data_IF_412160155068
#
_entry.id   IF_412160155068
#
_cell.length_a   1.000
_cell.length_b   1.000
_cell.length_c   1.000
_cell.angle_alpha   90.00
_cell.angle_beta   90.00
_cell.angle_gamma   90.00
#
_symmetry.space_group_name_H-M   'P 1'
#
loop_
_entity.id
_entity.type
_entity.pdbx_description
1 polymer ?
#
# COMPACT_ATOMS: atom_id res chain seq x y z
N UNK A 1 -3.67 67.43 18.38
CA UNK A 1 -3.57 66.68 17.97
C UNK A 1 -2.39 66.24 16.95
N UNK A 2 -2.06 64.80 17.52
CA UNK A 2 -0.67 63.74 17.21
C UNK A 2 -1.81 62.54 16.82
N UNK A 3 -1.61 62.17 15.19
CA UNK A 3 -2.23 61.00 15.00
C UNK A 3 -1.33 59.83 14.81
N UNK A 4 -1.09 59.31 15.43
CA UNK A 4 -0.87 57.97 15.95
C UNK A 4 -1.05 56.36 14.51
N UNK A 5 -0.14 56.67 13.49
CA UNK A 5 0.21 55.73 12.47
C UNK A 5 -0.11 53.92 13.14
N UNK A 6 -1.15 53.40 12.93
CA UNK A 6 -0.85 52.06 13.36
C UNK A 6 -0.17 51.40 12.25
N UNK A 7 0.78 50.94 12.83
CA UNK A 7 1.40 49.86 11.45
C UNK A 7 1.18 48.48 11.87
N UNK A 8 -0.06 48.23 10.88
CA UNK A 8 -0.31 46.21 10.86
C UNK A 8 0.63 45.92 10.32
N UNK A 9 1.84 45.23 10.80
CA UNK A 9 2.71 44.13 10.80
C UNK A 9 1.39 43.01 10.00
N UNK A 10 2.04 42.86 8.87
CA UNK A 10 1.01 41.18 7.98
C UNK A 10 2.22 40.55 8.25
N UNK A 11 1.84 39.53 9.63
CA UNK A 11 2.70 38.30 9.59
C UNK A 11 2.36 37.66 8.42
N UNK A 12 3.34 37.49 7.82
CA UNK A 12 3.37 36.45 6.56
C UNK A 12 3.17 34.91 6.97
N UNK A 13 2.49 34.00 7.45
CA UNK A 13 2.67 32.92 7.58
C UNK A 13 3.51 32.23 6.61
N UNK A 14 4.81 32.25 6.86
CA UNK A 14 5.69 31.27 6.12
C UNK A 14 5.06 29.48 6.54
N UNK A 15 4.33 29.36 5.30
CA UNK A 15 3.89 27.69 5.40
C UNK A 15 4.05 27.59 4.02
N UNK A 16 6.04 27.58 3.42
CA UNK A 16 5.88 27.24 2.13
C UNK A 16 7.23 27.06 2.30
N UNK A 17 7.34 25.65 2.27
CA UNK A 17 8.63 25.06 2.22
C UNK A 17 8.76 25.33 0.39
N UNK A 18 9.72 25.91 -0.23
CA UNK A 18 9.96 25.69 -1.65
C UNK A 18 9.04 24.25 -2.30
N UNK A 19 8.40 24.68 -3.67
CA UNK A 19 8.02 23.48 -4.02
C UNK A 19 9.05 22.47 -4.26
N UNK A 20 8.99 21.56 -4.12
CA UNK A 20 10.37 20.38 -4.77
C UNK A 20 10.04 20.70 -6.33
N UNK A 21 11.80 20.89 -6.55
CA UNK A 21 11.91 20.93 -8.05
C UNK A 21 12.63 19.52 -8.34
N UNK A 22 12.18 18.65 -9.23
CA UNK A 22 12.75 17.43 -10.05
C UNK A 22 14.10 17.57 -10.59
N UNK A 23 14.54 17.17 -10.36
CA UNK A 23 16.35 17.10 -10.90
C UNK A 23 16.78 15.80 -11.56
N UNK A 24 17.79 15.44 -12.26
CA UNK A 24 17.98 14.67 -13.27
C UNK A 24 18.82 13.98 -12.16
N UNK A 25 18.22 12.75 -11.96
CA UNK A 25 19.13 11.87 -11.65
C UNK A 25 20.59 11.26 -12.03
N UNK A 26 21.61 11.23 -10.98
CA UNK A 26 22.32 10.48 -11.33
C UNK A 26 22.53 8.76 -11.65
N UNK A 27 23.28 7.80 -12.12
CA UNK A 27 23.07 6.80 -11.84
C UNK A 27 23.69 6.07 -11.23
N UNK A 28 23.66 6.82 -9.90
CA UNK A 28 23.56 6.04 -8.41
C UNK A 28 22.32 6.51 -7.88
N UNK A 29 21.58 7.45 -8.17
CA UNK A 29 20.27 7.47 -7.49
C UNK A 29 19.19 6.78 -7.91
N UNK A 30 19.29 6.45 -9.69
CA UNK A 30 18.48 5.86 -10.28
C UNK A 30 18.72 4.26 -10.02
N UNK A 31 19.79 3.65 -9.86
CA UNK A 31 20.09 2.14 -9.33
C UNK A 31 19.45 2.21 -7.80
N UNK A 32 19.95 3.25 -6.99
CA UNK A 32 19.26 3.18 -5.76
C UNK A 32 17.65 3.26 -5.66
N UNK A 33 17.43 4.22 -6.09
CA UNK A 33 15.89 4.43 -6.54
C UNK A 33 15.04 2.42 -7.27
N UNK A 34 15.84 2.11 -7.64
CA UNK A 34 15.45 0.76 -8.22
C UNK A 34 15.22 -0.46 -7.61
N UNK A 35 16.39 -0.16 -6.90
CA UNK A 35 16.86 -1.15 -5.95
C UNK A 35 15.76 -1.29 -4.60
N UNK A 36 15.22 -0.17 -4.42
CA UNK A 36 14.05 0.20 -3.00
C UNK A 36 12.94 0.00 -3.69
N UNK A 37 12.31 0.19 -4.89
CA UNK A 37 11.07 -0.42 -5.22
C UNK A 37 11.47 -1.88 -5.39
N UNK A 38 12.36 -2.79 -5.45
CA UNK A 38 12.61 -4.10 -5.77
C UNK A 38 12.40 -4.98 -4.50
N UNK A 39 13.27 -4.16 -3.59
CA UNK A 39 13.79 -5.02 -2.28
C UNK A 39 13.07 -4.76 -1.41
N UNK A 40 12.49 -3.02 -0.89
CA UNK A 40 12.16 -2.68 0.34
C UNK A 40 11.11 -2.44 0.11
N UNK A 41 10.92 -1.30 -1.23
CA UNK A 41 9.33 -0.87 -1.12
C UNK A 41 8.26 -1.52 -1.34
N UNK A 42 7.24 -1.51 -0.84
CA UNK A 42 6.03 -2.86 -1.50
C UNK A 42 5.34 -2.45 -2.25
N UNK A 43 5.83 -1.01 -3.27
CA UNK A 43 5.06 -0.78 -4.82
C UNK A 43 4.99 -2.05 -5.61
N UNK A 44 5.74 -3.03 -5.66
CA UNK A 44 5.52 -3.59 -6.93
C UNK A 44 4.92 -5.14 -5.47
N UNK A 45 4.11 -5.09 -4.93
CA UNK A 45 2.77 -5.67 -4.60
C UNK A 45 1.83 -5.56 -5.17
N UNK A 46 1.29 -4.53 -6.21
CA UNK A 46 0.60 -4.03 -6.65
C UNK A 46 0.47 -3.59 -7.75
N UNK A 47 2.06 -2.79 -8.62
CA UNK A 47 2.17 -2.29 -9.40
C UNK A 47 3.23 -2.99 -10.36
N UNK A 48 3.31 -3.38 -11.43
CA UNK A 48 4.06 -3.52 -12.66
C UNK A 48 5.44 -2.52 -12.82
N UNK A 49 6.73 -3.15 -12.84
CA UNK A 49 7.88 -2.64 -12.87
C UNK A 49 8.87 -3.49 -14.09
N UNK A 50 8.99 -2.99 -15.08
CA UNK A 50 9.80 -4.40 -15.83
C UNK A 50 9.53 -5.86 -16.29
N UNK A 51 8.40 -5.56 -16.14
CA UNK A 51 8.06 -7.21 -16.62
C UNK A 51 7.68 -7.91 -15.11
N UNK A 52 7.84 -7.28 -13.99
CA UNK A 52 7.97 -7.94 -12.64
C UNK A 52 6.96 -6.72 -11.25
N UNK A 53 5.64 -7.76 -10.73
CA UNK A 53 4.92 -7.29 -9.77
C UNK A 53 3.89 -7.42 -9.78
N UNK A 54 2.90 -7.07 -9.13
CA UNK A 54 1.75 -7.21 -9.17
C UNK A 54 0.91 -6.55 -10.39
N UNK A 55 -0.72 -6.36 -10.73
CA UNK A 55 -1.06 -6.03 -11.84
C UNK A 55 -3.04 -5.39 -11.06
N UNK A 56 -2.40 -5.07 -10.09
CA UNK A 56 -4.08 -4.20 -9.05
C UNK A 56 -3.83 -3.18 -9.53
N UNK A 57 -2.47 -2.58 -9.76
CA UNK A 57 -2.27 -0.98 -9.95
C UNK A 57 -1.86 -0.57 -11.42
N UNK A 58 -1.93 0.62 -12.18
CA UNK A 58 -1.07 1.36 -13.55
C UNK A 58 0.23 0.34 -13.02
N UNK A 59 0.96 0.42 -14.47
CA UNK A 59 2.24 0.28 -14.55
C UNK A 59 2.78 1.23 -14.45
N UNK A 60 4.16 1.07 -13.48
CA UNK A 60 5.27 2.09 -13.55
C UNK A 60 6.24 2.08 -14.47
N UNK A 61 5.91 1.25 -15.38
CA UNK A 61 6.93 0.75 -16.39
C UNK A 61 6.95 1.99 -17.58
N UNK A 62 6.03 2.76 -17.76
CA UNK A 62 5.42 3.74 -18.87
C UNK A 62 5.05 5.33 -18.32
N UNK A 63 5.68 5.68 -16.91
CA UNK A 63 5.28 6.75 -16.82
C UNK A 63 5.88 8.06 -17.56
N UNK A 64 7.06 7.69 -17.69
CA UNK A 64 7.93 8.61 -18.83
C UNK A 64 6.75 9.43 -20.10
N UNK A 65 7.10 10.78 -19.77
CA UNK A 65 5.95 11.55 -20.95
C UNK A 65 4.77 11.69 -20.74
N UNK A 66 3.90 10.10 -19.71
CA UNK A 66 2.81 10.61 -19.40
C UNK A 66 2.19 11.39 -18.02
N UNK A 67 3.56 11.24 -17.19
CA UNK A 67 2.76 12.08 -15.86
C UNK A 67 4.49 12.49 -15.55
N UNK A 68 4.01 14.09 -14.78
CA UNK A 68 4.83 14.73 -14.19
C UNK A 68 5.81 14.31 -12.68
N UNK A 69 7.13 14.45 -12.64
CA UNK A 69 6.97 13.74 -11.22
C UNK A 69 6.25 14.25 -10.01
N UNK A 70 6.00 15.57 -9.90
CA UNK A 70 5.15 16.24 -8.60
C UNK A 70 4.14 15.58 -8.61
N UNK A 71 3.43 15.06 -10.28
CA UNK A 71 1.90 14.09 -9.57
C UNK A 71 2.25 13.35 -9.40
N UNK A 72 3.21 12.11 -9.89
CA UNK A 72 3.84 11.06 -9.02
C UNK A 72 4.11 10.89 -7.64
N UNK A 73 4.73 12.17 -7.06
CA UNK A 73 4.62 12.47 -5.63
C UNK A 73 3.53 12.77 -5.18
N UNK A 74 2.46 13.67 -5.60
CA UNK A 74 1.39 13.70 -4.66
C UNK A 74 0.69 12.59 -4.46
N UNK A 75 0.75 11.25 -5.78
CA UNK A 75 -0.18 10.34 -5.59
C UNK A 75 0.34 9.36 -4.34
N UNK A 76 1.30 9.12 -4.06
CA UNK A 76 2.40 8.21 -3.32
C UNK A 76 1.95 8.99 -2.32
N UNK A 77 2.43 10.30 -2.29
CA UNK A 77 2.30 11.14 -0.36
C UNK A 77 0.78 10.73 0.08
N UNK A 78 -0.07 10.96 -0.39
CA UNK A 78 -1.39 10.97 -0.48
C UNK A 78 -2.78 10.32 -1.79
N UNK A 79 -2.47 9.28 -1.71
CA UNK A 79 -3.04 8.22 -2.42
C UNK A 79 -4.73 8.54 -2.62
N UNK A 80 -5.65 8.78 -3.24
CA UNK A 80 -6.91 9.41 -3.75
C UNK A 80 -7.66 7.93 -3.45
N UNK A 81 -8.53 7.96 -2.93
CA UNK A 81 -10.10 7.25 -3.37
C UNK A 81 -9.62 5.36 -3.69
N UNK A 82 -8.63 5.43 -3.48
CA UNK A 82 -8.31 3.90 -3.99
C UNK A 82 -7.87 2.74 -2.94
N UNK A 83 -7.48 1.69 -3.30
CA UNK A 83 -7.01 0.73 -2.89
C UNK A 83 -5.26 0.67 -2.42
N UNK A 84 -4.95 1.90 -3.13
CA UNK A 84 -3.47 2.16 -2.74
C UNK A 84 -3.23 2.76 -1.32
N UNK A 85 -2.78 2.03 -0.29
CA UNK A 85 -1.89 2.68 1.05
C UNK A 85 -1.37 3.33 1.21
N UNK A 86 -1.14 4.29 2.11
CA UNK A 86 -0.18 5.27 2.47
C UNK A 86 1.09 4.53 2.45
N UNK A 87 1.97 4.83 2.25
CA UNK A 87 3.14 4.05 2.27
C UNK A 87 4.37 5.19 3.47
N UNK A 88 4.86 4.77 4.84
CA UNK A 88 5.51 5.60 5.26
C UNK A 88 7.33 5.60 4.96
N UNK A 89 7.55 6.80 4.31
CA UNK A 89 8.69 6.86 3.32
C UNK A 89 9.46 8.57 4.02
N UNK A 90 10.57 8.63 4.33
CA UNK A 90 11.15 9.73 4.03
C UNK A 90 10.55 10.93 2.96
N UNK A 91 10.41 12.29 3.13
CA UNK A 91 10.94 13.17 1.57
C UNK A 91 11.72 12.58 0.46
N UNK A 92 12.58 12.58 1.29
CA UNK A 92 13.83 12.68 0.05
C UNK A 92 14.02 11.27 -0.99
N UNK A 93 13.47 10.01 0.14
CA UNK A 93 13.17 8.98 -1.04
C UNK A 93 11.85 9.01 -1.47
N UNK A 94 10.91 9.62 -1.04
CA UNK A 94 9.77 10.02 -2.24
C UNK A 94 10.04 10.72 -3.55
N UNK A 95 10.77 11.51 -2.97
CA UNK A 95 11.06 12.69 -4.22
C UNK A 95 12.21 11.80 -5.07
N UNK A 96 12.97 10.71 -4.96
CA UNK A 96 13.78 9.57 -5.31
C UNK A 96 12.63 9.28 -6.25
N UNK A 97 11.69 8.39 -5.31
CA UNK A 97 10.96 7.32 -6.32
C UNK A 97 10.73 8.02 -7.75
N UNK A 98 9.92 9.48 -6.88
CA UNK A 98 8.60 9.76 -7.99
C UNK A 98 9.50 10.66 -9.44
N UNK A 99 10.88 11.18 -9.06
CA UNK A 99 11.91 11.40 -10.53
C UNK A 99 12.26 10.30 -11.34
N UNK A 100 12.57 9.08 -10.23
CA UNK A 100 13.05 7.70 -10.83
C UNK A 100 12.16 7.40 -11.79
N UNK A 101 10.90 7.10 -11.52
CA UNK A 101 9.39 6.45 -11.89
C UNK A 101 9.19 7.45 -13.74
N UNK A 102 9.76 8.29 -13.09
CA UNK A 102 9.01 9.93 -14.56
C UNK A 102 10.43 9.79 -15.74
N UNK A 103 11.88 9.41 -15.25
CA UNK A 103 12.82 9.78 -15.63
C UNK A 103 13.15 8.62 -16.53
N UNK A 104 12.75 7.20 -16.08
CA UNK A 104 13.59 6.17 -16.65
C UNK A 104 13.04 5.39 -17.95
N UNK A 105 13.63 4.90 -18.91
CA UNK A 105 13.30 4.63 -20.32
C UNK A 105 12.23 3.80 -20.06
N UNK A 106 10.81 3.52 -20.55
CA UNK A 106 9.65 3.34 -20.96
C UNK A 106 9.98 1.33 -21.27
N UNK A 107 9.89 0.70 -20.18
CA UNK A 107 10.05 -0.87 -21.39
C UNK A 107 8.41 -1.27 -21.03
N UNK A 108 8.18 -2.51 -22.30
CA UNK A 108 7.13 -3.33 -22.30
C UNK A 108 6.85 -3.69 -21.46
N UNK A 109 5.74 -3.34 -19.95
CA UNK A 109 5.50 -4.69 -19.30
C UNK A 109 4.05 -5.21 -20.01
N UNK A 110 3.80 -6.18 -19.36
CA UNK A 110 2.38 -6.79 -19.67
C UNK A 110 1.00 -5.67 -19.10
N UNK A 111 0.01 -5.28 -19.84
CA UNK A 111 -0.81 -4.51 -19.55
C UNK A 111 -1.11 -4.84 -18.16
N UNK A 112 -1.92 -3.87 -17.09
CA UNK A 112 -2.58 -4.61 -15.57
C UNK A 112 -3.88 -5.38 -16.23
N UNK A 113 -4.04 -6.57 -15.52
CA UNK A 113 -5.13 -6.78 -14.98
C UNK A 113 -6.65 -6.38 -14.69
N UNK A 114 -7.91 -6.51 -15.67
CA UNK A 114 -8.90 -5.91 -15.18
C UNK A 114 -9.26 -6.76 -14.23
N UNK A 115 -9.55 -6.43 -12.60
CA UNK A 115 -9.91 -7.15 -11.56
C UNK A 115 -11.10 -7.55 -11.90
N UNK A 116 -11.59 -9.33 -11.75
CA UNK A 116 -12.22 -10.15 -12.05
C UNK A 116 -13.79 -9.43 -11.66
N UNK A 117 -14.54 -9.34 -12.91
CA UNK A 117 -16.42 -9.27 -12.32
C UNK A 117 -15.97 -9.91 -10.97
N UNK A 118 -17.21 -9.37 -9.98
CA UNK A 118 -16.97 -10.29 -8.60
C UNK A 118 -18.12 -11.05 -8.90
N UNK A 119 -17.90 -12.00 -8.80
CA UNK A 119 -18.34 -13.74 -9.46
C UNK A 119 -18.40 -14.19 -7.99
N UNK A 120 -19.89 -14.10 -7.51
CA UNK A 120 -19.46 -14.87 -6.21
C UNK A 120 -19.27 -13.89 -4.52
N UNK A 121 -19.30 -12.41 -4.97
CA UNK A 121 -19.80 -11.64 -4.16
C UNK A 121 -21.31 -12.25 -3.22
N UNK A 122 -21.59 -12.23 -1.83
CA UNK A 122 -22.72 -12.37 -0.84
C UNK A 122 -23.36 -11.63 -1.68
N UNK A 123 -24.77 -11.40 -1.67
CA UNK A 123 -25.52 -10.33 -2.14
C UNK A 123 -25.38 -9.36 -0.72
N UNK A 124 -24.67 -8.23 -1.24
CA UNK A 124 -24.29 -7.05 -0.27
C UNK A 124 -25.60 -5.92 0.18
N UNK A 125 -26.79 -6.51 0.03
CA UNK A 125 -27.80 -5.63 0.96
C UNK A 125 -27.04 -4.97 2.27
N UNK A 126 -26.54 -5.49 2.76
CA UNK A 126 -25.94 -5.39 4.34
C UNK A 126 -24.75 -5.80 4.37
N UNK A 127 -23.64 -6.12 3.51
CA UNK A 127 -22.28 -6.60 3.52
C UNK A 127 -21.64 -5.59 4.72
N UNK A 128 -21.30 -6.34 5.59
CA UNK A 128 -19.84 -6.04 6.97
C UNK A 128 -19.05 -5.21 5.91
N UNK A 129 -19.27 -4.13 6.62
CA UNK A 129 -18.00 -3.09 6.07
C UNK A 129 -16.95 -3.56 6.15
N UNK A 130 -16.37 -4.66 7.11
CA UNK A 130 -14.69 -5.17 6.93
C UNK A 130 -15.44 -6.65 5.71
N UNK A 131 -16.13 -7.43 5.18
CA UNK A 131 -16.08 -8.35 4.32
C UNK A 131 -15.89 -6.91 3.04
N UNK A 132 -16.07 -5.96 2.85
CA UNK A 132 -16.17 -5.10 2.56
C UNK A 132 -14.47 -4.30 1.93
N UNK A 133 -14.07 -4.15 3.31
CA UNK A 133 -12.99 -3.58 2.93
C UNK A 133 -11.31 -4.84 2.39
N UNK A 134 -11.97 -5.82 3.06
CA UNK A 134 -11.24 -7.31 2.51
C UNK A 134 -11.38 -7.55 1.24
N UNK A 135 -12.14 -7.36 0.64
CA UNK A 135 -12.29 -7.87 -0.76
C UNK A 135 -11.76 -7.15 -1.54
N UNK A 136 -11.72 -5.37 -1.04
CA UNK A 136 -10.81 -4.41 -1.88
C UNK A 136 -9.41 -4.11 -1.40
N UNK A 137 -9.23 -4.45 -0.37
CA UNK A 137 -7.59 -4.68 0.13
C UNK A 137 -6.87 -5.37 0.52
N UNK A 138 -7.76 -6.59 0.20
CA UNK A 138 -6.81 -8.00 0.85
C UNK A 138 -7.11 -8.95 -0.21
N UNK A 139 -8.30 -8.98 -0.83
CA UNK A 139 -8.67 -10.72 -1.98
C UNK A 139 -7.97 -10.53 -3.01
N UNK A 140 -7.52 -9.10 -3.62
CA UNK A 140 -6.67 -9.42 -4.91
C UNK A 140 -5.55 -10.06 -4.64
N UNK A 141 -4.91 -10.34 -3.46
CA UNK A 141 -3.85 -11.14 -3.27
C UNK A 141 -3.95 -12.60 -2.40
N UNK A 142 -4.66 -12.36 -1.48
CA UNK A 142 -5.72 -13.64 -0.60
C UNK A 142 -6.87 -14.14 -1.01
N UNK A 143 -7.10 -13.84 -2.28
CA UNK A 143 -8.28 -14.44 -2.63
C UNK A 143 -9.69 -14.59 -1.39
N UNK A 144 -10.69 -14.29 -2.33
CA UNK A 144 -11.84 -13.99 -1.54
C UNK A 144 -12.51 -15.14 -0.44
N UNK A 145 -12.51 -16.07 0.04
CA UNK A 145 -12.27 -16.52 0.98
C UNK A 145 -10.94 -16.87 1.91
N UNK A 146 -9.53 -16.35 1.29
CA UNK A 146 -8.34 -16.71 1.88
C UNK A 146 -7.34 -17.77 1.55
N UNK A 147 -8.07 -17.82 0.27
CA UNK A 147 -6.96 -19.07 -0.20
C UNK A 147 -5.84 -19.12 -0.91
N UNK A 148 -5.29 -17.88 -0.54
CA UNK A 148 -4.41 -17.33 -1.24
C UNK A 148 -3.53 -16.92 -2.84
N UNK A 149 -4.95 -17.11 -3.36
CA UNK A 149 -5.56 -17.58 -5.07
C UNK A 149 -5.90 -16.12 -5.68
N UNK A 150 -6.16 -15.51 -5.14
CA UNK A 150 -6.52 -13.51 -5.67
C UNK A 150 -5.78 -13.64 -6.87
N UNK A 151 -6.31 -12.67 -7.85
CA UNK A 151 -6.00 -13.15 -9.05
C UNK A 151 -4.73 -12.00 -9.35
N UNK A 152 -4.15 -11.70 -7.98
CA UNK A 152 -2.82 -10.86 -8.23
C UNK A 152 -1.93 -11.84 -8.14
N UNK A 153 -2.13 -12.66 -7.23
CA UNK A 153 -1.17 -13.85 -6.90
C UNK A 153 -0.26 -14.24 -7.70
N UNK A 154 -0.48 -14.77 -8.87
CA UNK A 154 0.54 -15.06 -9.77
C UNK A 154 1.76 -14.72 -10.21
N UNK A 155 1.45 -13.05 -10.03
CA UNK A 155 2.55 -11.82 -10.04
C UNK A 155 3.80 -11.67 -9.14
N UNK A 156 3.07 -12.16 -7.85
CA UNK A 156 4.31 -12.17 -6.97
C UNK A 156 5.30 -13.42 -6.50
N UNK A 157 6.35 -12.90 -5.71
CA UNK A 157 7.51 -13.78 -6.14
C UNK A 157 7.10 -14.82 -4.90
N UNK A 158 6.56 -14.50 -4.25
CA UNK A 158 5.88 -15.12 -2.54
C UNK A 158 4.46 -15.63 -2.84
N UNK A 159 4.00 -16.79 -2.56
CA UNK A 159 2.81 -16.83 -2.58
C UNK A 159 2.02 -16.12 -1.42
N UNK A 160 0.86 -15.66 -1.17
CA UNK A 160 -0.04 -14.73 -0.03
C UNK A 160 -0.43 -15.81 0.64
N UNK A 161 0.10 -15.74 1.65
CA UNK A 161 -0.76 -16.49 3.22
C UNK A 161 -1.75 -16.83 2.69
N UNK A 162 -2.46 -18.29 2.98
CA UNK A 162 -3.78 -18.81 2.97
C UNK A 162 -4.20 -18.26 4.38
N UNK A 163 -5.28 -17.38 4.33
CA UNK A 163 -5.85 -16.99 5.39
C UNK A 163 -7.27 -18.15 5.81
N UNK A 164 -7.38 -19.01 4.76
CA UNK A 164 -8.69 -20.16 5.44
C UNK A 164 -7.82 -21.41 5.84
N UNK A 165 -6.30 -20.98 5.54
CA UNK A 165 -5.27 -22.43 6.39
C UNK A 165 -5.93 -22.52 7.76
N UNK A 166 -6.12 -23.41 8.62
CA UNK A 166 -6.93 -23.72 9.79
C UNK A 166 -5.59 -23.77 11.19
N UNK A 167 -4.50 -24.25 10.45
CA UNK A 167 -3.37 -25.02 10.93
C UNK A 167 -2.29 -23.81 10.86
N UNK A 168 -2.47 -23.04 9.63
CA UNK A 168 -1.11 -22.00 9.56
C UNK A 168 -1.62 -21.26 11.10
N UNK A 169 -3.29 -20.70 10.45
CA UNK A 169 -3.96 -19.56 11.20
C UNK A 169 -3.71 -19.77 13.19
N UNK A 170 -3.98 -20.59 13.32
CA UNK A 170 -4.38 -20.93 14.37
C UNK A 170 -2.73 -20.62 15.06
N UNK A 171 -1.72 -21.10 14.84
CA UNK A 171 -0.43 -20.61 15.20
C UNK A 171 -0.02 -19.34 15.57
N UNK A 172 -1.07 -18.07 14.80
CA UNK A 172 -0.82 -16.69 14.94
C UNK A 172 -1.44 -16.41 16.00
N UNK A 173 -0.84 -15.37 17.25
CA UNK A 173 -1.61 -14.52 18.20
C UNK A 173 -2.46 -13.42 16.89
N UNK A 174 -3.42 -12.80 17.88
CA UNK A 174 -3.80 -11.81 17.25
C UNK A 174 -2.95 -10.29 16.97
N UNK A 175 -2.09 -10.17 18.05
CA UNK A 175 -1.30 -9.39 17.85
C UNK A 175 -0.57 -9.13 16.42
N UNK A 176 0.13 -10.68 16.19
CA UNK A 176 0.84 -10.91 15.45
C UNK A 176 0.02 -10.70 13.98
N UNK A 177 -1.31 -10.74 13.64
CA UNK A 177 -2.62 -10.86 12.59
C UNK A 177 -2.37 -9.29 12.22
N UNK A 178 -2.91 -8.48 13.80
CA UNK A 178 -2.74 -6.60 13.74
C UNK A 178 -1.49 -6.41 12.84
N UNK A 179 -0.23 -6.56 13.45
CA UNK A 179 1.00 -5.84 13.28
C UNK A 179 1.68 -6.65 11.80
N UNK A 180 0.69 -7.47 11.35
CA UNK A 180 1.70 -8.05 9.88
C UNK A 180 0.38 -6.94 8.96
N UNK A 181 -0.79 -6.65 9.47
CA UNK A 181 -1.58 -5.59 8.29
C UNK A 181 -1.30 -4.47 8.60
N UNK A 182 -0.74 -4.02 9.95
CA UNK A 182 -0.90 -2.49 10.61
C UNK A 182 0.92 -1.90 9.87
N UNK A 183 2.00 -2.95 10.15
CA UNK A 183 3.23 -2.66 9.20
C UNK A 183 3.59 -3.00 8.02
N UNK A 184 3.05 -4.13 7.60
CA UNK A 184 3.25 -4.51 5.97
C UNK A 184 4.44 -5.81 6.13
N UNK A 185 4.96 -6.59 5.34
CA UNK A 185 5.03 -7.87 5.51
C UNK A 185 6.74 -7.88 5.44
N UNK A 186 7.29 -6.34 5.03
CA UNK A 186 8.63 -5.75 5.15
C UNK A 186 9.76 -6.00 6.47
N UNK A 187 8.48 -5.40 7.33
CA UNK A 187 8.85 -4.73 8.81
C UNK A 187 8.56 -5.80 10.08
N UNK A 188 8.00 -7.09 9.53
CA UNK A 188 7.79 -8.31 9.99
C UNK A 188 8.20 -9.71 9.06
N UNK A 189 9.65 -9.31 8.68
CA UNK A 189 10.55 -9.91 7.89
C UNK A 189 9.84 -11.11 6.79
N UNK A 190 9.10 -10.61 6.25
CA UNK A 190 8.04 -11.20 4.96
C UNK A 190 8.48 -10.88 3.96
N UNK A 191 7.79 -10.89 2.50
CA UNK A 191 7.53 -10.31 1.69
C UNK A 191 7.49 -8.79 2.14
N UNK A 192 8.50 -8.47 0.90
CA UNK A 192 7.42 -6.56 0.94
C UNK A 192 6.64 -6.56 0.00
N UNK A 193 6.12 -7.04 -0.80
CA UNK A 193 4.70 -6.73 -1.55
C UNK A 193 3.20 -6.91 -0.47
N UNK A 194 3.62 -7.29 0.21
CA UNK A 194 2.41 -6.90 1.25
C UNK A 194 2.71 -5.71 2.11
N UNK A 195 1.91 -4.57 1.53
CA UNK A 195 1.79 -3.05 1.90
C UNK A 195 1.58 -3.08 3.43
N UNK A 196 1.90 -1.72 3.75
CA UNK A 196 1.65 -1.49 5.28
C UNK A 196 0.34 -1.04 5.73
N UNK A 197 -0.56 -1.05 5.98
CA UNK A 197 -2.31 -0.17 6.04
C UNK A 197 -2.17 0.49 7.16
N UNK A 198 -1.66 0.58 8.30
CA UNK A 198 -1.82 1.69 9.53
C UNK A 198 -1.24 3.03 9.31
N UNK A 199 -1.21 3.45 8.32
CA UNK A 199 -1.21 5.06 8.00
C UNK A 199 -2.93 4.92 7.15
N UNK A 200 -3.53 3.70 6.45
CA UNK A 200 -4.19 4.04 5.74
C UNK A 200 -5.59 3.69 6.75
N UNK A 201 -5.40 2.77 7.25
CA UNK A 201 -6.86 1.93 8.13
C UNK A 201 -6.73 2.53 9.71
N UNK A 202 -7.83 3.08 10.27
CA UNK A 202 -7.91 2.92 11.66
C UNK A 202 -7.74 2.19 12.40
N UNK A 203 -7.25 1.70 13.74
CA UNK A 203 -6.55 0.76 14.48
C UNK A 203 -8.01 -0.52 14.56
N UNK A 204 -9.03 -0.08 14.67
CA UNK A 204 -10.57 -0.69 14.87
C UNK A 204 -11.22 -1.47 13.46
N UNK A 205 -10.41 -0.86 12.04
CA UNK A 205 -10.72 -1.35 10.88
C UNK A 205 -9.98 -2.60 10.44
N UNK A 206 -8.46 -2.70 11.44
CA UNK A 206 -7.43 -3.52 11.37
C UNK A 206 -7.91 -4.44 12.11
N UNK A 207 -7.86 -4.22 13.72
CA UNK A 207 -9.00 -5.11 14.63
C UNK A 207 -9.71 -5.88 13.97
N UNK A 208 -10.91 -5.31 13.30
CA UNK A 208 -12.10 -5.81 12.37
C UNK A 208 -11.57 -6.71 11.30
N UNK A 209 -10.75 -6.39 10.86
CA UNK A 209 -9.68 -7.41 9.51
C UNK A 209 -9.38 -8.59 10.15
N UNK A 210 -9.06 -8.75 11.61
CA UNK A 210 -8.29 -9.74 12.01
C UNK A 210 -9.35 -10.74 12.86
N UNK A 211 -10.72 -10.32 13.25
CA UNK A 211 -11.77 -10.97 13.46
C UNK A 211 -12.09 -11.43 12.35
N UNK A 212 -12.10 -10.73 11.14
CA UNK A 212 -12.59 -11.35 9.65
C UNK A 212 -11.62 -12.39 9.59
N UNK A 213 -10.89 -12.42 9.76
CA UNK A 213 -9.43 -13.49 9.17
C UNK A 213 -9.60 -14.88 10.30
N UNK A 214 -10.16 -14.21 11.60
CA UNK A 214 -10.10 -15.47 12.53
C UNK A 214 -11.53 -16.48 11.64
N UNK A 215 -12.72 -15.55 11.41
CA UNK A 215 -13.91 -16.13 11.01
C UNK A 215 -13.33 -16.90 9.19
N UNK A 216 -12.90 -16.19 8.53
CA UNK A 216 -12.54 -17.40 7.19
C UNK A 216 -11.43 -18.34 7.49
N UNK A 217 -10.45 -18.34 8.86
CA UNK A 217 -9.94 -19.70 9.07
C UNK A 217 -10.62 -20.59 10.22
N UNK A 218 -12.04 -20.45 10.71
CA UNK A 218 -12.87 -20.55 11.58
C UNK A 218 -11.72 -21.45 12.62
N UNK A 219 -11.18 -20.55 13.14
CA UNK A 219 -9.75 -20.50 14.06
C UNK A 219 -9.85 -19.38 14.99
N UNK A 220 -9.30 -20.36 16.43
CA UNK A 220 -8.83 -19.11 17.30
C UNK A 220 -7.11 -18.74 17.15
N UNK A 221 -6.67 -17.87 17.63
CA UNK A 221 -5.46 -17.80 17.77
C UNK A 221 -4.36 -18.72 19.26
N UNK A 222 -3.33 -19.11 19.58
CA UNK A 222 -2.92 -19.62 20.65
C UNK A 222 -3.44 -19.57 22.00
N UNK A 223 -3.67 -20.62 22.73
CA UNK A 223 -4.68 -20.08 23.63
C UNK A 223 -3.60 -19.26 24.49
N UNK A 224 -2.06 -18.64 25.07
CA UNK A 224 -1.15 -17.94 25.33
C UNK A 224 -1.62 -16.38 25.11
N UNK A 225 -2.40 -16.21 23.75
CA UNK A 225 -2.30 -15.11 23.25
C UNK A 225 -3.75 -14.58 23.19
N UNK A 226 -4.22 -15.39 24.04
CA UNK A 226 -6.51 -15.35 24.35
C UNK A 226 -6.07 -14.35 25.42
N UNK A 227 -5.67 -12.83 25.40
CA UNK A 227 -6.16 -11.99 26.45
C UNK A 227 -7.89 -12.20 26.72
N UNK A 228 -7.71 -12.36 28.01
CA UNK A 228 -9.15 -12.24 28.70
C UNK A 228 -9.74 -10.59 28.22
N UNK A 229 -9.76 -10.02 27.18
CA UNK A 229 -10.27 -8.48 27.13
C UNK A 229 -11.76 -8.81 26.52
#
# INVERSE_FOLDING_TARGET
MVLGALLLMRVQGATGRPPWTPRSLSPFDAAKAEWLLRNRLPCLGCHELGGEGGRIGPSLSRLKGQRTPEHVYSMIRDPQGGIMPRVPMRQATLELIASYLVEREPSQGPPPIAPPAPSGAPNIAQADVTANLYARSCAPCHGVRGEGNGYNAPFLPVRPTVHADKTYMSGRSDDALFDAIYAGGYVMNRSNRMPPFGQTLAREQIWSLVRYLRALCRCEGPSWSRDNK
#
